data_IF_676180086058
#
_entry.id   IF_676180086058
#
_cell.length_a   1.000
_cell.length_b   1.000
_cell.length_c   1.000
_cell.angle_alpha   90.00
_cell.angle_beta   90.00
_cell.angle_gamma   90.00
#
_symmetry.space_group_name_H-M   'P 1'
#
loop_
_entity.id
_entity.type
_entity.pdbx_description
1 polymer ?
#
# COMPACT_ATOMS: atom_id res chain seq x y z
N UNK A 1 48.39 -2.32 7.31
CA UNK A 1 47.50 -2.62 7.82
C UNK A 1 46.76 -2.52 7.50
N UNK A 2 45.84 -3.95 7.02
CA UNK A 2 44.70 -3.90 6.58
C UNK A 2 43.54 -3.28 7.35
N UNK A 3 43.07 -2.71 6.02
CA UNK A 3 41.82 -2.41 6.86
C UNK A 3 40.46 -3.34 6.96
N UNK A 4 40.71 -4.06 7.78
CA UNK A 4 39.32 -5.21 8.04
C UNK A 4 38.06 -4.61 7.55
N UNK A 5 37.39 -5.10 6.61
CA UNK A 5 36.34 -4.95 6.00
C UNK A 5 35.29 -4.35 7.26
N UNK A 6 35.06 -3.56 8.12
CA UNK A 6 34.36 -3.40 9.41
C UNK A 6 33.00 -3.41 9.29
N UNK A 7 32.70 -3.53 8.08
CA UNK A 7 31.33 -2.99 7.65
C UNK A 7 30.87 -4.92 7.82
N UNK A 8 31.89 -5.93 6.96
CA UNK A 8 31.75 -7.11 7.14
C UNK A 8 31.54 -8.17 8.89
N UNK A 9 32.55 -7.54 9.43
CA UNK A 9 32.54 -7.60 10.85
C UNK A 9 31.00 -7.56 11.53
N UNK A 10 30.86 -6.03 11.52
CA UNK A 10 29.27 -6.03 11.86
C UNK A 10 28.26 -6.39 11.56
N UNK A 11 28.26 -6.55 10.30
CA UNK A 11 27.53 -7.63 9.64
C UNK A 11 27.15 -9.23 10.60
N UNK A 12 28.38 -9.42 10.45
CA UNK A 12 28.49 -11.06 10.95
C UNK A 12 28.19 -10.83 12.91
N UNK A 13 28.82 -9.76 13.01
CA UNK A 13 28.37 -9.75 14.64
C UNK A 13 26.94 -9.65 14.66
N UNK A 14 25.93 -8.91 14.06
CA UNK A 14 24.81 -8.48 13.88
C UNK A 14 24.24 -9.69 13.72
N UNK A 15 24.89 -10.80 13.19
CA UNK A 15 23.94 -11.80 12.84
C UNK A 15 23.77 -12.65 13.84
N UNK A 16 25.20 -12.86 14.77
CA UNK A 16 25.36 -13.99 15.86
C UNK A 16 24.96 -12.66 16.43
N UNK A 17 24.07 -11.85 16.95
CA UNK A 17 23.31 -11.68 18.00
C UNK A 17 22.30 -11.50 17.70
N UNK A 18 21.76 -11.91 16.80
CA UNK A 18 20.74 -11.93 16.45
C UNK A 18 19.63 -13.58 15.76
N UNK A 19 20.65 -14.68 15.46
CA UNK A 19 20.68 -16.05 15.38
C UNK A 19 19.93 -16.41 16.73
N UNK A 20 20.88 -15.93 18.11
CA UNK A 20 20.78 -16.57 18.85
C UNK A 20 20.43 -15.58 20.20
N UNK A 21 19.80 -14.43 20.78
CA UNK A 21 19.99 -13.66 21.14
C UNK A 21 19.74 -14.28 22.93
N UNK A 22 19.00 -15.12 22.70
CA UNK A 22 18.58 -16.44 24.11
C UNK A 22 19.72 -17.01 24.44
N UNK A 23 20.97 -17.49 23.35
CA UNK A 23 22.00 -17.64 24.72
C UNK A 23 23.26 -16.11 25.11
N UNK A 24 22.97 -16.22 26.64
CA UNK A 24 23.38 -15.70 27.06
C UNK A 24 25.02 -15.39 26.94
N UNK A 25 25.92 -16.64 26.53
CA UNK A 25 27.40 -16.87 26.42
C UNK A 25 27.51 -16.27 25.32
N UNK A 26 26.96 -16.49 23.89
CA UNK A 26 27.15 -16.13 23.02
C UNK A 26 26.86 -14.24 22.75
N UNK A 27 25.81 -13.54 23.66
CA UNK A 27 25.65 -12.48 23.43
C UNK A 27 26.67 -11.93 24.57
N UNK A 28 27.47 -12.14 25.49
CA UNK A 28 28.58 -11.74 26.15
C UNK A 28 29.61 -11.51 24.93
N UNK A 29 30.15 -12.60 24.68
CA UNK A 29 31.12 -12.41 23.64
C UNK A 29 31.19 -11.66 22.15
N UNK A 30 29.71 -11.90 22.12
CA UNK A 30 29.45 -11.05 20.82
C UNK A 30 29.46 -9.45 20.88
N UNK A 31 28.76 -9.06 21.89
CA UNK A 31 29.02 -7.93 22.67
C UNK A 31 30.55 -7.44 22.74
N UNK A 32 31.29 -8.02 23.45
CA UNK A 32 32.64 -7.89 24.20
C UNK A 32 33.37 -7.37 21.92
N UNK A 33 33.44 -8.56 21.77
CA UNK A 33 34.16 -8.28 20.02
C UNK A 33 33.40 -6.99 19.31
N UNK A 34 32.09 -6.53 19.89
CA UNK A 34 31.93 -5.69 19.37
C UNK A 34 32.57 -4.03 19.49
N UNK A 35 32.47 -4.32 21.18
CA UNK A 35 33.15 -3.29 22.00
C UNK A 35 34.58 -3.14 21.14
N UNK A 36 35.28 -3.79 20.95
CA UNK A 36 36.57 -4.00 20.66
C UNK A 36 36.99 -3.38 19.01
N UNK A 37 35.90 -3.87 18.05
CA UNK A 37 35.92 -3.37 16.59
C UNK A 37 35.65 -1.84 16.63
N UNK A 38 36.43 -1.20 16.31
CA UNK A 38 36.45 0.65 16.36
C UNK A 38 36.16 0.55 14.91
N UNK A 39 34.54 1.48 15.32
CA UNK A 39 33.38 2.31 13.94
C UNK A 39 32.52 1.35 13.60
N UNK A 40 32.37 0.30 14.07
CA UNK A 40 31.62 -1.11 14.52
C UNK A 40 30.33 -0.20 14.07
N UNK A 41 29.44 0.71 15.03
CA UNK A 41 28.35 1.41 14.99
C UNK A 41 28.62 2.72 14.10
N UNK A 42 29.64 3.03 13.81
CA UNK A 42 29.67 4.25 12.42
C UNK A 42 29.08 3.68 11.05
N UNK A 43 29.04 2.44 11.12
CA UNK A 43 28.34 1.67 9.90
C UNK A 43 27.07 1.71 10.20
N UNK A 44 26.45 3.01 9.82
CA UNK A 44 24.87 3.42 10.20
C UNK A 44 24.19 2.58 8.64
N UNK A 45 24.62 2.63 7.75
CA UNK A 45 23.98 2.41 6.62
C UNK A 45 23.81 0.88 6.76
N UNK A 46 25.05 -0.09 7.16
CA UNK A 46 24.83 -1.03 7.49
C UNK A 46 24.34 -1.78 8.37
N UNK A 47 23.81 -1.08 9.45
CA UNK A 47 23.29 -1.36 10.62
C UNK A 47 21.93 -1.44 9.97
N UNK A 48 21.08 -0.14 9.37
CA UNK A 48 19.83 -0.25 8.79
C UNK A 48 19.62 -1.02 7.67
N UNK A 49 20.69 -1.34 7.07
CA UNK A 49 20.19 -2.40 5.60
C UNK A 49 19.83 -3.55 6.49
N UNK A 50 20.60 -4.22 7.28
CA UNK A 50 20.70 -5.25 8.15
C UNK A 50 19.12 -5.62 8.64
N UNK A 51 18.57 -4.57 9.56
CA UNK A 51 17.43 -4.37 9.86
C UNK A 51 16.34 -4.48 9.06
N UNK A 52 15.93 -3.96 8.07
CA UNK A 52 15.11 -3.64 7.01
C UNK A 52 14.87 -4.96 6.45
N UNK A 53 16.05 -5.97 6.27
CA UNK A 53 15.96 -7.28 5.90
C UNK A 53 15.56 -8.62 6.81
N UNK A 54 15.68 -7.80 8.14
CA UNK A 54 15.41 -9.19 8.72
C UNK A 54 14.06 -9.25 8.45
N UNK A 55 13.80 -11.03 8.48
CA UNK A 55 12.55 -11.28 8.52
C UNK A 55 11.58 -11.09 9.53
N UNK A 56 10.13 -10.71 9.89
CA UNK A 56 9.22 -10.14 10.48
C UNK A 56 9.47 -10.36 11.92
N UNK A 57 9.46 -12.06 12.02
CA UNK A 57 10.12 -12.81 13.25
C UNK A 57 10.96 -12.74 14.07
N UNK A 58 12.51 -12.23 13.14
CA UNK A 58 13.80 -11.81 13.71
C UNK A 58 13.88 -10.80 14.12
N UNK A 59 12.84 -9.53 13.55
CA UNK A 59 12.67 -8.68 14.03
C UNK A 59 11.72 -8.02 15.21
N UNK A 60 11.02 -8.98 15.65
CA UNK A 60 10.13 -8.81 16.84
C UNK A 60 11.31 -9.57 17.90
N UNK A 61 12.25 -10.49 17.47
CA UNK A 61 12.72 -10.74 18.67
C UNK A 61 13.90 -10.25 18.75
N UNK A 62 14.23 -9.58 17.90
CA UNK A 62 15.53 -7.99 17.91
C UNK A 62 14.68 -7.06 18.61
N UNK A 63 13.63 -6.73 18.37
CA UNK A 63 13.38 -5.61 19.23
C UNK A 63 12.65 -5.73 20.85
N UNK A 64 12.13 -6.94 21.01
CA UNK A 64 11.74 -7.15 22.20
C UNK A 64 12.91 -7.63 23.28
N UNK A 65 14.24 -7.88 22.41
CA UNK A 65 15.62 -7.73 23.00
C UNK A 65 16.20 -6.15 23.57
N UNK A 66 16.17 -5.38 22.54
CA UNK A 66 16.64 -3.92 22.99
C UNK A 66 15.67 -3.29 23.40
N UNK A 67 13.65 -3.45 23.39
CA UNK A 67 13.10 -2.53 23.97
C UNK A 67 12.56 -2.84 25.36
N UNK A 68 12.83 -5.05 25.31
CA UNK A 68 11.72 -5.12 26.01
C UNK A 68 12.55 -5.38 27.75
N UNK A 69 13.50 -5.50 27.28
CA UNK A 69 14.65 -6.07 29.34
C UNK A 69 14.90 -4.79 29.55
N UNK A 70 13.83 -4.83 30.47
CA UNK A 70 13.48 -3.91 31.54
C UNK A 70 14.38 -2.95 32.33
N UNK A 71 14.41 -1.75 31.65
CA UNK A 71 13.93 -0.35 31.85
C UNK A 71 14.74 0.47 31.28
N UNK A 72 13.23 1.15 30.24
CA UNK A 72 13.82 2.00 29.49
C UNK A 72 15.16 3.44 29.77
N UNK A 73 15.46 3.20 30.50
CA UNK A 73 16.36 4.19 30.88
C UNK A 73 17.94 4.04 30.95
N UNK A 74 17.98 2.62 30.60
CA UNK A 74 18.84 1.89 30.72
C UNK A 74 19.30 1.07 29.63
N UNK A 75 20.46 1.47 28.77
CA UNK A 75 20.90 0.84 27.62
C UNK A 75 21.20 -0.92 27.88
N UNK A 76 20.64 -1.63 27.72
CA UNK A 76 20.76 -3.03 27.29
C UNK A 76 22.06 -3.62 27.50
N UNK A 77 22.91 -3.01 26.70
CA UNK A 77 24.74 -3.09 27.16
C UNK A 77 25.43 -2.65 28.41
N UNK A 78 24.19 -1.12 29.02
CA UNK A 78 24.81 -1.16 30.81
C UNK A 78 24.44 -2.52 31.55
N UNK A 79 23.70 -3.14 31.52
CA UNK A 79 23.58 -4.78 32.33
C UNK A 79 24.95 -5.48 32.19
N UNK A 80 25.80 -5.51 30.79
CA UNK A 80 26.85 -6.17 30.82
C UNK A 80 28.06 -5.37 31.48
N UNK A 81 28.14 -4.11 31.78
CA UNK A 81 29.20 -3.32 32.48
C UNK A 81 29.04 -3.84 33.93
N UNK A 82 27.69 -4.56 34.06
CA UNK A 82 27.85 -4.92 35.81
C UNK A 82 28.87 -6.54 35.62
N UNK A 83 28.50 -6.79 34.53
CA UNK A 83 28.59 -8.70 34.18
C UNK A 83 30.03 -9.23 33.93
N UNK A 84 30.75 -8.04 32.83
CA UNK A 84 32.04 -7.94 31.93
C UNK A 84 32.91 -7.38 33.04
N UNK A 85 33.17 -7.68 34.71
CA UNK A 85 34.11 -7.61 35.51
C UNK A 85 35.35 -6.13 34.96
N UNK A 86 34.67 -5.54 35.92
CA UNK A 86 35.44 -3.98 36.30
C UNK A 86 36.38 -3.30 34.80
N UNK A 87 36.14 -3.59 34.01
CA UNK A 87 37.64 -3.78 33.17
C UNK A 87 37.01 -3.41 31.70
N UNK A 88 36.16 -3.09 30.99
CA UNK A 88 35.87 -2.34 29.57
C UNK A 88 35.63 -1.07 30.25
N UNK A 89 36.91 -0.62 29.56
CA UNK A 89 37.05 0.79 29.72
C UNK A 89 35.79 1.79 28.99
N UNK A 90 35.96 3.15 29.37
CA UNK A 90 34.92 4.13 29.42
C UNK A 90 34.28 4.13 27.28
N UNK A 91 35.60 3.98 26.88
CA UNK A 91 35.67 4.19 24.86
C UNK A 91 34.56 2.68 24.47
N UNK A 92 34.76 1.56 24.79
CA UNK A 92 34.04 0.61 24.82
C UNK A 92 33.07 0.42 25.31
N UNK A 93 32.20 1.19 26.24
CA UNK A 93 31.10 1.11 27.05
C UNK A 93 30.14 2.10 25.76
N UNK A 94 31.42 3.07 25.20
CA UNK A 94 30.42 4.20 24.39
C UNK A 94 30.31 3.66 22.93
N UNK A 95 31.28 3.04 22.53
CA UNK A 95 30.71 1.91 21.03
C UNK A 95 29.43 0.93 21.27
N UNK A 96 29.55 0.51 22.01
CA UNK A 96 28.44 -0.64 22.66
C UNK A 96 26.76 0.60 23.03
N UNK A 97 26.96 1.45 23.44
CA UNK A 97 26.05 2.44 23.68
C UNK A 97 25.07 2.92 22.19
N UNK A 98 26.22 3.67 21.78
CA UNK A 98 26.14 3.84 20.29
C UNK A 98 25.50 2.94 19.37
N UNK A 99 25.66 1.84 19.17
CA UNK A 99 25.54 1.01 18.37
C UNK A 99 24.01 0.46 18.35
N UNK A 100 24.05 -0.11 20.31
CA UNK A 100 22.44 -0.07 20.57
C UNK A 100 21.50 1.17 20.17
N UNK A 101 22.09 2.66 20.49
CA UNK A 101 21.33 3.61 19.48
C UNK A 101 21.45 3.45 18.00
N UNK A 102 21.36 3.23 17.40
CA UNK A 102 21.39 2.47 15.87
C UNK A 102 20.42 1.72 15.46
N UNK A 103 20.89 0.77 16.21
CA UNK A 103 20.08 -0.57 15.91
C UNK A 103 18.62 0.03 16.97
N UNK A 104 18.05 0.95 17.78
CA UNK A 104 16.78 1.07 17.97
C UNK A 104 16.49 1.97 17.00
N UNK A 105 17.20 2.99 16.92
CA UNK A 105 16.75 3.97 15.44
C UNK A 105 16.17 3.14 14.31
N UNK A 106 17.46 2.62 13.80
CA UNK A 106 16.54 1.28 12.68
C UNK A 106 15.11 0.34 13.06
N UNK A 107 15.03 0.42 13.99
CA UNK A 107 13.71 -0.80 14.49
C UNK A 107 12.71 0.25 14.65
N UNK A 108 13.45 1.25 15.20
CA UNK A 108 11.64 2.75 15.02
C UNK A 108 11.66 3.65 13.49
N UNK A 109 12.69 3.01 12.94
CA UNK A 109 12.78 3.81 11.55
C UNK A 109 11.35 2.79 10.97
N UNK A 110 11.75 1.75 10.66
CA UNK A 110 11.54 0.51 9.95
C UNK A 110 9.53 0.26 9.86
N UNK A 111 9.54 -0.02 11.80
CA UNK A 111 7.82 0.26 11.80
C UNK A 111 7.33 1.49 11.39
N UNK A 112 7.89 2.65 11.33
CA UNK A 112 7.17 3.84 11.16
C UNK A 112 7.35 3.85 9.46
N UNK A 113 8.03 3.08 8.61
CA UNK A 113 7.89 3.02 7.20
C UNK A 113 6.88 1.72 7.11
N UNK A 114 6.72 0.76 7.48
CA UNK A 114 6.07 -0.15 7.84
C UNK A 114 4.16 -0.16 7.86
N UNK A 115 4.29 1.45 8.92
CA UNK A 115 2.73 1.62 9.44
C UNK A 115 2.72 2.47 8.33
N UNK A 116 3.36 3.33 7.69
CA UNK A 116 3.09 3.91 6.37
C UNK A 116 2.30 3.30 5.39
N UNK A 117 3.25 2.37 4.94
CA UNK A 117 3.05 1.24 3.48
C UNK A 117 1.67 0.51 4.08
N UNK A 118 1.00 0.18 4.96
CA UNK A 118 -0.03 -0.62 5.58
C UNK A 118 -1.00 0.27 5.46
N UNK A 119 -1.00 2.16 5.68
CA UNK A 119 -1.76 3.13 6.14
C UNK A 119 -1.81 3.14 4.03
N UNK A 120 -1.00 3.39 3.46
CA UNK A 120 -1.09 3.45 1.86
C UNK A 120 -1.98 2.50 1.15
N UNK A 121 -1.39 0.89 1.30
CA UNK A 121 -1.97 0.12 0.71
C UNK A 121 -3.91 0.50 1.66
N UNK A 122 -4.06 0.73 2.58
CA UNK A 122 -5.61 0.79 2.49
C UNK A 122 -6.63 1.36 1.87
N UNK A 123 -5.82 2.63 1.94
CA UNK A 123 -6.25 3.90 1.16
C UNK A 123 -6.22 3.79 -0.12
N UNK A 124 -5.08 2.84 -0.86
CA UNK A 124 -5.12 2.25 -2.18
C UNK A 124 -6.42 0.98 -2.50
N UNK A 125 -7.12 0.22 -1.70
CA UNK A 125 -7.64 -0.32 -1.93
C UNK A 125 -9.12 0.36 -1.72
N UNK A 126 -9.18 1.14 -0.50
CA UNK A 126 -10.45 1.88 -0.66
C UNK A 126 -11.22 2.72 -1.91
N UNK A 127 -9.56 3.46 -2.64
CA UNK A 127 -9.48 4.32 -3.67
C UNK A 127 -10.48 3.16 -4.95
N UNK A 128 -9.71 1.78 -4.91
CA UNK A 128 -10.40 0.75 -5.64
C UNK A 128 -11.34 0.08 -5.69
N UNK A 129 -12.23 -0.23 -4.61
CA UNK A 129 -13.52 -0.38 -3.91
C UNK A 129 -14.62 0.65 -4.69
N UNK A 130 -14.02 2.32 -4.45
CA UNK A 130 -14.74 3.28 -4.64
C UNK A 130 -14.97 3.75 -6.20
N UNK A 131 -14.04 3.09 -6.99
CA UNK A 131 -13.41 3.16 -8.42
C UNK A 131 -14.32 2.45 -9.09
N UNK A 132 -14.81 1.09 -8.50
CA UNK A 132 -15.55 0.22 -9.23
C UNK A 132 -16.78 0.21 -8.82
N UNK A 133 -17.05 0.97 -8.20
CA UNK A 133 -18.76 1.28 -7.65
C UNK A 133 -19.61 2.52 -8.67
N UNK A 134 -18.13 3.72 -8.83
CA UNK A 134 -18.45 4.90 -9.63
C UNK A 134 -18.42 4.13 -11.06
N UNK A 135 -17.60 3.13 -11.39
CA UNK A 135 -18.07 2.43 -12.83
C UNK A 135 -19.05 1.70 -13.05
N UNK A 136 -19.71 1.36 -12.37
CA UNK A 136 -21.18 0.34 -12.33
C UNK A 136 -22.00 1.44 -12.06
N UNK A 137 -22.11 2.61 -11.35
CA UNK A 137 -22.87 3.50 -11.36
C UNK A 137 -22.88 4.13 -12.99
N UNK A 138 -21.84 4.62 -13.17
CA UNK A 138 -21.98 5.10 -14.87
C UNK A 138 -22.07 4.02 -15.83
N UNK A 139 -22.06 2.97 -15.74
CA UNK A 139 -22.34 1.64 -16.65
C UNK A 139 -24.04 1.83 -16.71
N UNK A 140 -24.74 1.74 -15.40
CA UNK A 140 -26.79 1.77 -15.06
C UNK A 140 -26.74 3.04 -15.42
N UNK A 141 -26.51 3.94 -15.38
CA UNK A 141 -26.57 5.57 -16.36
C UNK A 141 -26.52 4.92 -17.64
N UNK A 142 -25.31 5.25 -18.25
CA UNK A 142 -25.54 4.73 -19.72
C UNK A 142 -26.29 3.96 -20.28
N UNK A 143 -26.84 2.39 -19.38
CA UNK A 143 -27.62 1.43 -19.80
C UNK A 143 -29.07 2.58 -19.82
N UNK A 144 -29.65 3.34 -18.93
CA UNK A 144 -30.59 3.75 -18.50
C UNK A 144 -31.12 5.05 -19.76
N UNK A 145 -30.15 5.48 -20.00
CA UNK A 145 -30.07 6.50 -21.26
C UNK A 145 -30.24 5.69 -22.39
N UNK A 146 -29.69 4.72 -22.76
CA UNK A 146 -29.78 4.27 -24.40
C UNK A 146 -31.35 3.94 -24.54
N UNK A 147 -32.20 3.05 -23.00
CA UNK A 147 -32.73 2.56 -22.87
C UNK A 147 -34.14 3.80 -22.91
N UNK A 148 -33.76 5.13 -22.77
CA UNK A 148 -34.82 6.57 -22.70
C UNK A 148 -34.37 6.77 -24.26
N UNK A 149 -33.57 7.19 -24.55
CA UNK A 149 -33.16 7.36 -26.23
C UNK A 149 -34.01 6.12 -27.43
N UNK A 150 -34.30 5.17 -26.77
CA UNK A 150 -34.50 3.70 -27.90
C UNK A 150 -36.22 4.43 -27.63
N UNK A 151 -36.45 4.67 -26.25
CA UNK A 151 -38.31 4.97 -25.81
C UNK A 151 -38.57 6.14 -26.56
N UNK A 152 -37.76 7.29 -26.61
CA UNK A 152 -37.92 8.51 -27.65
C UNK A 152 -37.91 8.19 -29.21
N UNK A 153 -37.13 7.43 -29.69
CA UNK A 153 -36.99 6.81 -30.52
C UNK A 153 -38.60 6.30 -31.29
N UNK A 154 -38.83 5.12 -30.43
CA UNK A 154 -40.07 4.82 -30.78
C UNK A 154 -41.32 5.66 -30.77
N UNK A 155 -41.42 6.69 -29.83
CA UNK A 155 -42.59 7.54 -30.10
C UNK A 155 -42.50 8.72 -31.23
N UNK A 156 -41.39 9.23 -31.47
CA UNK A 156 -41.13 9.75 -32.57
C UNK A 156 -41.53 8.91 -34.12
N UNK A 157 -41.29 7.74 -34.22
CA UNK A 157 -41.36 6.92 -35.47
C UNK A 157 -42.51 6.32 -35.17
N UNK A 158 -43.30 6.05 -34.10
CA UNK A 158 -44.72 6.01 -34.40
C UNK A 158 -45.60 7.20 -34.66
N UNK A 159 -45.07 8.35 -34.24
CA UNK A 159 -45.65 9.77 -35.08
C UNK A 159 -45.21 9.58 -36.18
N UNK A 160 -44.32 9.61 -36.85
CA UNK A 160 -44.08 9.70 -38.23
C UNK A 160 -45.19 8.76 -39.44
N UNK A 161 -45.24 7.53 -38.54
CA UNK A 161 -46.27 6.17 -39.32
C UNK A 161 -47.22 6.89 -39.38
N UNK A 162 -47.80 7.57 -38.40
CA UNK A 162 -49.07 8.05 -38.07
C UNK A 162 -49.54 9.06 -39.13
N UNK A 163 -48.50 10.26 -38.98
CA UNK A 163 -48.56 11.45 -39.94
C UNK A 163 -48.49 10.90 -41.49
N UNK A 164 -47.67 9.70 -41.63
CA UNK A 164 -47.60 9.30 -43.27
C UNK A 164 -48.94 8.37 -43.62
N UNK A 165 -49.47 7.80 -42.62
CA UNK A 165 -50.64 7.00 -43.04
C UNK A 165 -51.88 8.23 -42.85
N UNK A 166 -51.78 9.29 -42.17
CA UNK A 166 -53.01 10.31 -42.58
C UNK A 166 -53.11 10.83 -43.39
N UNK A 167 -51.49 11.33 -43.97
CA UNK A 167 -51.34 11.76 -45.50
C UNK A 167 -52.15 11.47 -46.23
N UNK A 168 -51.82 10.04 -46.68
CA UNK A 168 -52.12 8.90 -47.66
C UNK A 168 -53.82 9.01 -47.81
N UNK A 169 -53.98 8.79 -46.73
CA UNK A 169 -55.79 8.89 -46.09
C UNK A 169 -56.17 10.18 -46.38
N UNK A 170 -55.89 11.44 -45.94
CA UNK A 170 -56.33 12.38 -46.80
C UNK A 170 -56.49 12.74 -47.98
N UNK A 171 -55.01 12.42 -48.95
CA UNK A 171 -54.69 12.49 -50.63
C UNK A 171 -56.19 11.32 -51.00
N UNK A 172 -56.51 10.23 -50.48
CA UNK A 172 -57.33 9.66 -51.08
C UNK A 172 -58.62 10.13 -51.02
N UNK A 173 -59.27 10.89 -49.66
CA UNK A 173 -60.35 11.29 -49.60
C UNK A 173 -60.18 12.70 -50.41
N UNK A 174 -59.39 13.32 -50.47
CA UNK A 174 -58.85 14.80 -51.37
C UNK A 174 -59.27 14.54 -52.98
N UNK A 175 -58.95 13.87 -52.99
CA UNK A 175 -58.71 13.00 -54.81
C UNK A 175 -60.45 12.48 -55.23
N UNK A 176 -61.15 12.18 -54.22
CA UNK A 176 -62.08 11.61 -54.32
C UNK A 176 -63.27 12.72 -54.21
N UNK A 177 -63.22 13.80 -53.73
CA UNK A 177 -63.83 15.22 -53.59
C UNK A 177 -63.80 15.35 -54.82
N UNK A 178 -62.46 16.10 -55.80
CA UNK A 178 -61.66 16.23 -56.88
C UNK A 178 -62.61 15.83 -57.87
N UNK A 179 -62.47 15.11 -58.06
CA UNK A 179 -63.27 14.28 -58.96
C UNK A 179 -64.76 13.52 -58.92
N UNK A 180 -65.68 14.12 -58.33
CA UNK A 180 -66.92 13.39 -58.71
C UNK A 180 -67.78 12.85 -60.16
N UNK A 181 -67.52 11.94 -60.19
CA UNK A 181 -67.98 11.36 -61.84
C UNK A 181 -69.37 12.35 -61.82
N UNK A 182 -69.31 12.76 -63.09
CA UNK A 182 -70.23 13.15 -63.96
C UNK A 182 -70.78 11.72 -64.83
N UNK A 183 -71.15 10.98 -64.01
CA UNK A 183 -71.99 10.17 -64.30
C UNK A 183 -73.75 10.39 -64.23
N UNK A 184 -73.61 11.04 -65.72
CA UNK A 184 -74.91 11.14 -66.36
C UNK A 184 -76.64 10.34 -65.72
N UNK A 185 -77.22 10.79 -65.49
CA UNK A 185 -78.81 10.41 -65.89
C UNK A 185 -79.61 11.67 -65.68
N UNK A 186 -80.38 12.50 -66.79
CA UNK A 186 -80.87 12.01 -67.47
C UNK A 186 -82.04 11.26 -67.32
N UNK A 187 -82.93 11.85 -66.98
CA UNK A 187 -84.45 11.66 -67.27
C UNK A 187 -85.54 12.81 -66.35
N UNK A 188 -86.43 13.55 -67.24
CA UNK A 188 -87.28 14.67 -67.26
C UNK A 188 -86.84 15.95 -66.68
#
# INVERSE_FOLDING_TARGET
MEVVNNSEVTKELLKTLLEKPDDQSTFEITSLMLSYTPGAFKNYEVISDYVYHLSDDTFDRLKTYFYETKNFDVPSFQNLRGKIDEGLSDDKVYVLDKFERHVKLACSQREFILANVRTANNIVDDIALKSDKTYKELSDTKTKIYSEFIAILGIFTAISFALMGSIQTFGTVFSKVDNPSSALWGLL
#
